data_IF_624663699937
#
_entry.id   IF_624663699937
#
_cell.length_a   1.000
_cell.length_b   1.000
_cell.length_c   1.000
_cell.angle_alpha   90.00
_cell.angle_beta   90.00
_cell.angle_gamma   90.00
#
_symmetry.space_group_name_H-M   'P 1'
#
loop_
_entity.id
_entity.type
_entity.pdbx_description
1 polymer ?
#
# COMPACT_ATOMS: atom_id res chain seq x y z
N UNK A 1 9.12 3.35 -1.74
CA UNK A 1 9.40 1.73 -2.72
C UNK A 1 8.33 0.57 -2.92
N UNK A 2 7.37 0.43 -4.13
CA UNK A 2 6.54 -1.08 -3.92
C UNK A 2 7.75 -1.44 -5.28
N UNK A 3 7.56 -3.01 -4.73
CA UNK A 3 8.20 -3.91 -6.11
C UNK A 3 7.25 -4.80 -6.00
N UNK A 4 6.78 -4.90 -7.40
CA UNK A 4 5.80 -6.05 -7.72
C UNK A 4 6.61 -7.37 -8.25
N UNK A 5 6.17 -8.89 -7.24
CA UNK A 5 6.72 -9.81 -7.46
C UNK A 5 6.13 -11.01 -8.54
N UNK A 6 6.64 -11.59 -9.29
CA UNK A 6 6.37 -12.97 -9.86
C UNK A 6 5.78 -13.76 -8.98
N UNK A 7 4.96 -14.67 -9.61
CA UNK A 7 4.65 -16.35 -8.57
C UNK A 7 4.08 -15.21 -7.27
N UNK A 8 2.96 -14.47 -6.99
CA UNK A 8 2.00 -14.77 -5.51
C UNK A 8 2.20 -16.13 -4.81
N UNK A 9 2.36 -16.07 -3.93
CA UNK A 9 2.38 -17.66 -3.67
C UNK A 9 1.77 -17.21 -1.86
N UNK A 10 1.09 -18.23 -1.09
CA UNK A 10 0.62 -18.19 0.28
C UNK A 10 -0.38 -17.15 0.63
N UNK A 11 -1.39 -16.50 -0.56
CA UNK A 11 -1.85 -15.11 -0.39
C UNK A 11 -3.37 -15.88 -0.93
N UNK A 12 -4.65 -14.58 -0.64
CA UNK A 12 -5.71 -15.00 -1.34
C UNK A 12 -5.36 -14.41 -2.31
N UNK A 13 -6.12 -15.31 -3.74
CA UNK A 13 -5.82 -14.78 -4.96
C UNK A 13 -6.66 -13.70 -4.99
N UNK A 14 -7.16 -12.92 -4.53
CA UNK A 14 -8.14 -11.37 -4.77
C UNK A 14 -6.86 -10.46 -4.50
N UNK A 15 -5.64 -10.70 -3.79
CA UNK A 15 -4.72 -10.15 -3.59
C UNK A 15 -3.71 -10.20 -4.49
N UNK A 16 -3.70 -10.81 -5.59
CA UNK A 16 -2.73 -10.79 -6.43
C UNK A 16 -3.57 -10.20 -7.86
N UNK A 17 -2.93 -9.64 -9.11
CA UNK A 17 -2.79 -9.42 -10.19
C UNK A 17 -3.40 -10.61 -11.10
N UNK A 18 -3.97 -10.28 -12.34
CA UNK A 18 -4.86 -11.32 -13.00
C UNK A 18 -3.59 -12.57 -13.65
N UNK A 19 -2.45 -12.28 -13.73
CA UNK A 19 -0.82 -12.43 -14.36
C UNK A 19 -0.05 -12.74 -13.00
N UNK A 20 -0.64 -13.19 -11.43
CA UNK A 20 -0.44 -13.93 -10.52
C UNK A 20 0.95 -13.03 -10.25
N UNK A 21 0.89 -11.59 -10.14
CA UNK A 21 1.92 -10.92 -9.48
C UNK A 21 0.94 -10.12 -8.09
N UNK A 22 1.95 -9.71 -7.20
CA UNK A 22 1.67 -8.84 -6.43
C UNK A 22 2.68 -7.90 -6.27
N UNK A 23 2.10 -6.89 -5.69
CA UNK A 23 3.19 -5.38 -5.06
C UNK A 23 2.92 -5.91 -3.39
N UNK A 24 4.54 -5.33 -2.96
CA UNK A 24 5.08 -5.72 -2.14
C UNK A 24 5.78 -4.57 -1.38
N UNK A 25 5.52 -3.73 0.10
CA UNK A 25 6.42 -2.55 0.10
C UNK A 25 6.77 -3.21 1.47
N UNK A 26 8.05 -2.63 1.93
CA UNK A 26 8.52 -2.37 3.45
C UNK A 26 8.36 -0.80 3.71
N UNK A 27 7.73 -0.58 4.47
CA UNK A 27 7.61 1.24 4.85
C UNK A 27 9.11 1.25 5.91
N UNK A 28 9.42 2.29 5.07
CA UNK A 28 10.53 2.78 6.46
C UNK A 28 9.75 4.24 7.48
N UNK A 29 8.91 3.47 8.42
CA UNK A 29 8.40 4.04 8.73
C UNK A 29 7.83 3.36 10.24
N UNK A 30 8.44 4.11 11.54
CA UNK A 30 8.65 3.18 12.69
C UNK A 30 7.15 2.58 13.19
N UNK A 31 6.16 3.67 13.34
CA UNK A 31 4.68 3.06 13.32
C UNK A 31 4.22 1.89 12.71
N UNK A 32 4.57 1.94 11.27
CA UNK A 32 4.15 0.97 10.90
C UNK A 32 4.84 -0.47 10.67
N UNK A 33 6.18 -0.20 11.19
CA UNK A 33 6.75 -1.34 10.87
C UNK A 33 6.46 -1.97 12.53
N UNK A 34 6.43 -1.77 13.64
CA UNK A 34 5.65 -1.85 15.03
C UNK A 34 4.60 -2.17 14.98
N UNK A 35 3.63 -2.14 14.21
CA UNK A 35 2.05 -2.56 13.81
C UNK A 35 2.21 -4.17 13.26
N UNK A 36 3.39 -3.62 11.74
CA UNK A 36 3.37 -5.26 11.18
C UNK A 36 3.90 -6.23 12.06
N UNK A 37 4.62 -6.13 13.31
CA UNK A 37 5.44 -6.57 14.37
C UNK A 37 4.49 -7.45 15.64
N UNK A 38 3.89 -6.31 15.89
CA UNK A 38 2.75 -6.71 16.46
C UNK A 38 1.65 -7.26 16.12
N UNK A 39 1.50 -7.79 14.92
CA UNK A 39 0.40 -8.44 14.11
C UNK A 39 0.66 -9.58 13.74
N UNK A 40 1.97 -10.03 13.74
CA UNK A 40 2.90 -10.60 13.49
C UNK A 40 2.75 -11.11 11.76
N UNK A 41 2.43 -10.67 10.75
CA UNK A 41 1.68 -11.36 9.36
C UNK A 41 1.78 -9.52 8.92
N UNK A 42 1.81 -9.84 7.53
CA UNK A 42 1.51 -8.48 6.11
C UNK A 42 0.33 -8.04 6.74
N UNK A 43 0.07 -6.76 6.13
CA UNK A 43 -1.05 -5.65 6.12
C UNK A 43 -1.43 -5.44 5.19
N UNK A 44 -2.82 -5.68 4.31
CA UNK A 44 -3.12 -5.32 2.70
C UNK A 44 -3.35 -3.62 2.87
N UNK A 45 -2.75 -3.20 1.78
CA UNK A 45 -2.85 -1.81 2.11
C UNK A 45 -3.67 -0.90 0.81
N UNK A 46 -3.99 0.31 0.84
CA UNK A 46 -4.52 0.88 -0.03
C UNK A 46 -3.97 2.01 -0.29
N UNK A 47 -4.29 2.89 -1.30
CA UNK A 47 -4.57 4.10 -1.17
C UNK A 47 -6.19 4.76 -0.32
N UNK A 48 -6.18 6.14 0.60
CA UNK A 48 -7.53 5.92 1.31
C UNK A 48 -8.41 7.02 0.33
N UNK A 49 -8.90 6.62 -0.78
CA UNK A 49 -9.73 7.52 -1.54
C UNK A 49 -10.92 6.05 -2.56
N UNK A 50 -11.73 6.73 -2.82
CA UNK A 50 -12.52 5.75 -3.52
C UNK A 50 -11.91 5.64 -5.13
N UNK A 51 -12.55 4.54 -5.64
CA UNK A 51 -11.94 3.75 -6.75
C UNK A 51 -12.29 4.96 -7.59
N UNK A 52 -11.28 5.21 -8.59
CA UNK A 52 -11.04 6.09 -9.60
C UNK A 52 -10.79 7.82 -8.84
N UNK A 53 -10.93 8.28 -7.61
CA UNK A 53 -10.48 9.18 -7.84
C UNK A 53 -9.05 9.66 -6.79
N UNK A 54 -8.62 10.69 -6.97
CA UNK A 54 -7.60 11.10 -6.77
C UNK A 54 -6.71 10.64 -5.38
N UNK A 55 -5.32 9.90 -4.93
CA UNK A 55 -4.83 10.12 -3.83
C UNK A 55 -4.73 11.32 -2.93
N UNK A 56 -5.55 11.01 -1.90
CA UNK A 56 -5.30 12.11 -1.07
C UNK A 56 -3.72 12.74 -0.53
N UNK A 57 -3.21 14.28 -0.47
CA UNK A 57 -1.95 14.52 -0.45
C UNK A 57 -2.12 14.82 1.33
N UNK A 58 -3.37 14.39 2.07
CA UNK A 58 -2.71 14.29 3.51
C UNK A 58 -4.22 14.10 4.28
N UNK A 59 -3.92 13.56 5.54
CA UNK A 59 -5.58 13.70 6.14
C UNK A 59 -6.63 14.37 5.87
N UNK A 60 -6.72 15.95 5.87
CA UNK A 60 -7.61 16.77 5.32
C UNK A 60 -8.12 16.12 4.20
N UNK A 61 -7.58 15.73 3.34
CA UNK A 61 -8.07 15.47 1.85
C UNK A 61 -8.97 14.26 1.66
N UNK A 62 -8.87 13.46 2.97
CA UNK A 62 -9.96 11.85 3.19
C UNK A 62 -10.58 12.36 3.28
N UNK A 63 -11.94 11.95 2.43
CA UNK A 63 -13.42 11.84 2.56
C UNK A 63 -13.93 11.15 3.69
N UNK A 64 -15.04 12.25 4.30
CA UNK A 64 -15.76 11.91 5.41
C UNK A 64 -16.20 10.27 5.13
N UNK A 65 -16.79 9.44 4.18
CA UNK A 65 -17.10 8.36 3.89
C UNK A 65 -15.80 7.34 3.94
N UNK A 66 -14.48 7.61 3.82
CA UNK A 66 -13.62 6.48 4.16
C UNK A 66 -13.53 6.73 5.55
N UNK A 67 -13.43 8.02 6.17
CA UNK A 67 -12.98 8.14 7.61
C UNK A 67 -14.56 7.67 8.66
N UNK A 68 -15.21 7.43 8.26
CA UNK A 68 -16.56 6.51 8.55
C UNK A 68 -16.78 5.23 8.03
N UNK A 69 -15.75 4.78 7.00
CA UNK A 69 -15.90 3.18 6.91
C UNK A 69 -15.03 2.56 7.37
N UNK A 70 -14.13 2.82 8.22
CA UNK A 70 -12.90 2.35 8.96
C UNK A 70 -13.47 2.29 10.06
N UNK A 71 -12.54 1.26 11.19
CA UNK A 71 -12.84 0.79 12.62
C UNK A 71 -12.25 1.65 13.65
N UNK A 72 -11.04 2.00 12.85
CA UNK A 72 -9.95 3.37 13.32
C UNK A 72 -9.19 3.42 12.43
N UNK A 73 -9.10 5.14 12.98
CA UNK A 73 -7.96 6.24 11.98
C UNK A 73 -6.53 6.26 13.26
N UNK A 74 -5.73 5.73 12.81
CA UNK A 74 -4.52 6.33 13.58
C UNK A 74 -4.42 7.94 13.44
N UNK A 75 -4.34 8.32 15.61
CA UNK A 75 -3.94 9.30 15.59
C UNK A 75 -2.50 9.45 15.11
N UNK A 76 -1.67 10.13 14.46
CA UNK A 76 -0.83 9.89 13.85
C UNK A 76 -0.38 10.92 12.64
N UNK A 77 0.76 11.86 12.63
CA UNK A 77 0.73 12.49 11.27
C UNK A 77 -0.28 12.57 10.51
N UNK A 78 -1.58 13.33 11.03
CA UNK A 78 -2.81 14.01 10.61
C UNK A 78 -2.16 15.14 9.58
N UNK A 79 -1.37 15.83 10.58
CA UNK A 79 -0.55 17.39 9.41
C UNK A 79 0.17 17.25 8.82
N UNK A 80 0.90 15.85 8.43
CA UNK A 80 1.52 15.42 7.58
C UNK A 80 1.11 15.61 5.93
N UNK A 81 1.67 16.37 5.15
CA UNK A 81 1.43 16.21 3.66
C UNK A 81 2.02 14.94 2.89
N UNK A 82 1.28 14.26 1.95
CA UNK A 82 2.27 13.84 0.95
C UNK A 82 1.89 13.86 -0.42
N UNK A 83 2.54 14.22 -0.68
CA UNK A 83 2.80 14.97 -2.32
C UNK A 83 3.29 13.97 -3.42
N UNK A 84 3.54 13.05 -3.24
CA UNK A 84 4.24 11.82 -3.69
C UNK A 84 3.91 10.26 -3.64
N UNK A 85 3.20 9.52 -4.74
CA UNK A 85 2.72 8.08 -4.58
C UNK A 85 4.72 7.41 -4.93
N UNK A 86 4.86 6.55 -3.96
CA UNK A 86 5.73 5.71 -3.55
C UNK A 86 6.41 4.91 -5.14
N UNK A 87 7.35 5.08 -5.06
CA UNK A 87 7.79 4.67 -6.94
C UNK A 87 7.41 2.97 -7.08
N UNK A 88 6.94 2.75 -8.10
CA UNK A 88 6.60 0.84 -8.17
C UNK A 88 7.38 0.14 -9.16
N UNK A 89 8.65 -0.64 -8.82
CA UNK A 89 9.26 -1.51 -10.38
C UNK A 89 8.53 -2.91 -10.15
N UNK A 90 8.71 -3.41 -11.13
CA UNK A 90 8.11 -4.55 -11.04
C UNK A 90 9.67 -5.62 -11.53
N UNK A 91 9.47 -6.94 -11.25
CA UNK A 91 10.15 -8.09 -11.10
C UNK A 91 9.77 -9.00 -11.99
N UNK A 92 10.77 -9.22 -13.15
CA UNK A 92 10.28 -10.63 -14.17
C UNK A 92 10.67 -11.66 -13.55
N UNK A 93 10.56 -13.03 -14.09
CA UNK A 93 10.65 -14.35 -13.93
C UNK A 93 12.05 -14.19 -14.47
N UNK A 94 12.52 -13.30 -15.45
CA UNK A 94 14.09 -13.56 -16.11
C UNK A 94 14.86 -12.66 -15.15
N UNK A 95 14.59 -12.05 -14.37
CA UNK A 95 15.07 -11.08 -13.08
C UNK A 95 15.23 -9.32 -14.12
N UNK A 96 14.25 -9.66 -14.90
CA UNK A 96 14.41 -7.74 -15.24
C UNK A 96 14.00 -6.80 -14.49
N UNK A 97 14.13 -5.73 -14.21
CA UNK A 97 13.56 -4.83 -13.86
C UNK A 97 12.53 -3.68 -14.38
N UNK A 98 11.00 -3.86 -14.19
CA UNK A 98 10.92 -2.59 -15.10
C UNK A 98 9.63 -1.00 -14.45
N UNK A 99 10.06 -0.10 -15.10
CA UNK A 99 9.60 1.07 -13.95
C UNK A 99 8.13 1.12 -13.95
N UNK A 100 7.33 0.90 -12.88
CA UNK A 100 5.49 0.88 -13.49
C UNK A 100 5.56 2.26 -12.94
N UNK A 101 5.80 3.14 -12.45
CA UNK A 101 5.77 4.53 -11.42
C UNK A 101 6.87 5.26 -11.05
#
# INVERSE_FOLDING_TARGET
LTIVYPNAKNLPKILSSDDNTIGIRIPNHSYCQELIQCLGKPIISTSANKSGEPSPNGFKDISKEIKDGVDYIAEIEREKLSFKASSIYKVTLNEEVITIR
#
